data_IF_692793077087
#
_entry.id   IF_692793077087
#
_cell.length_a   1.000
_cell.length_b   1.000
_cell.length_c   1.000
_cell.angle_alpha   90.00
_cell.angle_beta   90.00
_cell.angle_gamma   90.00
#
_symmetry.space_group_name_H-M   'P 1'
#
loop_
_entity.id
_entity.type
_entity.pdbx_description
1 polymer ?
#
# COMPACT_ATOMS: atom_id res chain seq x y z
N UNK A 1 20.83 26.71 -31.29
CA UNK A 1 20.46 25.73 -31.67
C UNK A 1 20.60 24.27 -30.63
N UNK A 2 22.21 24.69 -30.15
CA UNK A 2 22.47 23.40 -28.69
C UNK A 2 21.60 23.53 -27.37
N UNK A 3 20.74 25.10 -27.35
CA UNK A 3 19.41 24.74 -26.32
C UNK A 3 18.30 23.91 -26.39
N UNK A 4 18.20 23.65 -27.58
CA UNK A 4 16.86 22.64 -28.08
C UNK A 4 17.11 21.13 -27.17
N UNK A 5 18.75 20.47 -27.56
CA UNK A 5 19.08 19.81 -26.96
C UNK A 5 19.36 19.34 -25.04
N UNK A 6 19.40 20.68 -25.06
CA UNK A 6 19.53 20.26 -23.24
C UNK A 6 18.16 20.29 -22.73
N UNK A 7 17.10 20.87 -23.69
CA UNK A 7 15.59 21.66 -23.09
C UNK A 7 15.00 20.07 -23.51
N UNK A 8 15.64 19.16 -23.96
CA UNK A 8 14.60 17.60 -24.89
C UNK A 8 15.50 16.58 -23.40
N UNK A 9 16.85 16.92 -23.28
CA UNK A 9 17.32 15.77 -22.26
C UNK A 9 16.73 16.42 -20.79
N UNK A 10 16.32 17.51 -20.66
CA UNK A 10 15.61 17.90 -18.84
C UNK A 10 14.70 17.71 -19.22
N UNK A 11 13.79 17.49 -20.64
CA UNK A 11 12.01 16.95 -20.15
C UNK A 11 12.13 16.11 -20.11
N UNK A 12 13.14 15.23 -20.94
CA UNK A 12 13.16 13.19 -20.96
C UNK A 12 13.61 13.09 -19.38
N UNK A 13 14.78 13.85 -18.81
CA UNK A 13 14.59 13.45 -17.57
C UNK A 13 13.63 13.33 -16.47
N UNK A 14 13.02 14.58 -16.54
CA UNK A 14 11.58 14.76 -15.70
C UNK A 14 10.42 13.81 -15.80
N UNK A 15 10.58 13.49 -17.49
CA UNK A 15 9.48 12.29 -17.64
C UNK A 15 9.83 11.30 -17.19
N UNK A 16 10.91 10.62 -17.12
CA UNK A 16 11.60 9.81 -16.63
C UNK A 16 11.43 9.34 -14.53
N UNK A 17 11.45 10.98 -14.13
CA UNK A 17 11.36 10.72 -12.90
C UNK A 17 10.63 10.52 -12.37
N UNK A 18 9.45 10.84 -13.20
CA UNK A 18 7.96 11.41 -13.00
C UNK A 18 7.42 10.11 -12.79
N UNK A 19 7.93 9.26 -13.83
CA UNK A 19 7.58 7.62 -14.38
C UNK A 19 8.22 7.04 -13.14
N UNK A 20 9.52 6.97 -12.79
CA UNK A 20 9.70 6.31 -11.92
C UNK A 20 9.25 6.22 -10.38
N UNK A 21 9.23 7.55 -9.92
CA UNK A 21 7.94 7.78 -8.88
C UNK A 21 6.78 7.37 -9.01
N UNK A 22 6.19 7.17 -10.24
CA UNK A 22 4.89 6.76 -10.21
C UNK A 22 5.14 5.18 -10.01
N UNK A 23 6.15 4.61 -10.97
CA UNK A 23 5.98 2.63 -10.92
C UNK A 23 6.24 2.57 -8.82
N UNK A 24 7.34 3.52 -8.37
CA UNK A 24 7.53 3.22 -6.81
C UNK A 24 6.28 3.56 -5.94
N UNK A 25 5.54 4.62 -6.46
CA UNK A 25 4.01 4.56 -5.62
C UNK A 25 3.23 3.50 -5.92
N UNK A 26 3.08 3.30 -6.99
CA UNK A 26 2.08 1.76 -7.21
C UNK A 26 2.60 0.65 -6.49
N UNK A 27 3.65 0.49 -6.21
CA UNK A 27 4.12 -1.11 -6.11
C UNK A 27 4.97 -0.49 -4.34
N UNK A 28 4.57 0.47 -3.64
CA UNK A 28 4.46 0.90 -2.35
C UNK A 28 3.46 0.40 -1.81
N UNK A 29 2.28 -0.15 -2.50
CA UNK A 29 1.44 -0.78 -1.35
C UNK A 29 -0.23 0.23 -0.79
N UNK A 30 0.46 1.59 -1.45
CA UNK A 30 -0.77 2.39 -0.94
C UNK A 30 -1.95 1.97 -1.43
N UNK A 31 -2.60 1.33 -2.21
CA UNK A 31 -3.62 1.02 -3.28
C UNK A 31 -4.01 -0.61 -2.42
N UNK A 32 -3.52 -0.75 -1.20
CA UNK A 32 -3.73 -1.86 -0.40
C UNK A 32 -4.73 -1.32 0.77
N UNK A 33 -4.94 -0.30 0.88
CA UNK A 33 -5.88 0.17 1.92
C UNK A 33 -7.65 -0.06 1.03
N UNK A 34 -7.81 -1.03 0.26
CA UNK A 34 -9.14 -0.79 -0.05
C UNK A 34 -10.40 -1.18 0.85
N UNK A 35 -10.23 -0.76 2.16
CA UNK A 35 -11.18 -1.19 3.16
C UNK A 35 -11.26 0.40 4.24
N UNK A 36 -11.81 1.09 3.81
CA UNK A 36 -12.10 2.64 4.58
C UNK A 36 -12.15 2.34 5.90
N UNK A 37 -11.34 3.61 6.66
CA UNK A 37 -11.15 3.36 8.04
C UNK A 37 -12.37 3.49 8.67
N UNK A 38 -13.19 4.31 8.51
CA UNK A 38 -14.95 4.64 8.80
C UNK A 38 -15.60 2.52 9.44
N UNK A 39 -15.16 1.60 8.00
CA UNK A 39 -15.74 0.40 8.16
C UNK A 39 -15.16 -0.23 8.93
N UNK A 40 -14.05 -0.38 8.67
CA UNK A 40 -12.91 -1.17 10.19
C UNK A 40 -13.44 -0.54 11.69
N UNK A 41 -13.72 0.91 11.85
CA UNK A 41 -14.22 1.35 13.09
C UNK A 41 -15.61 0.11 13.58
N UNK A 42 -16.37 0.62 12.64
CA UNK A 42 -17.55 0.06 12.96
C UNK A 42 -17.92 -1.38 13.03
N UNK A 43 -16.97 -2.64 12.87
CA UNK A 43 -16.71 -3.99 12.97
C UNK A 43 -15.43 -4.24 13.42
N UNK A 44 -14.72 -3.40 14.27
CA UNK A 44 -13.73 -4.03 14.94
C UNK A 44 -13.86 -3.56 16.58
N UNK A 45 -15.23 -2.94 16.78
CA UNK A 45 -16.19 -2.97 17.97
C UNK A 45 -16.11 -4.07 18.85
N UNK A 46 -16.31 -5.17 17.90
CA UNK A 46 -16.47 -6.77 18.43
C UNK A 46 -15.61 -6.74 19.12
N UNK A 47 -15.35 -6.96 20.57
CA UNK A 47 -14.38 -8.02 21.34
C UNK A 47 -14.47 -9.43 20.67
N UNK A 48 -13.13 -10.01 20.81
CA UNK A 48 -13.49 -11.20 20.80
C UNK A 48 -13.85 -11.91 21.65
N UNK A 49 -14.99 -12.41 22.19
CA UNK A 49 -15.77 -13.10 23.22
C UNK A 49 -15.73 -14.49 23.55
N UNK A 50 -15.01 -14.82 23.92
CA UNK A 50 -14.08 -15.83 24.40
C UNK A 50 -14.82 -17.36 23.94
N UNK A 51 -14.34 -17.75 23.25
CA UNK A 51 -14.87 -19.80 23.05
C UNK A 51 -14.24 -20.34 22.61
N UNK A 52 -12.39 -19.91 22.32
CA UNK A 52 -11.48 -21.25 22.01
C UNK A 52 -11.37 -22.14 23.56
N UNK A 53 -11.73 -21.93 24.16
CA UNK A 53 -11.34 -23.21 25.03
C UNK A 53 -10.36 -24.43 24.37
N UNK A 54 -9.16 -24.44 24.26
CA UNK A 54 -8.23 -25.14 24.14
C UNK A 54 -8.45 -26.26 24.84
N UNK A 55 -9.53 -27.12 24.96
CA UNK A 55 -9.56 -28.51 25.45
C UNK A 55 -8.24 -29.67 24.86
N UNK A 56 -7.33 -29.26 24.90
CA UNK A 56 -6.21 -30.69 24.99
C UNK A 56 -6.52 -31.45 25.74
N UNK A 57 -7.76 -32.39 25.16
CA UNK A 57 -7.49 -33.88 25.63
C UNK A 57 -6.73 -34.79 24.91
N UNK A 58 -5.42 -34.61 25.34
CA UNK A 58 -4.13 -35.89 25.18
C UNK A 58 -3.65 -36.32 26.15
N UNK A 59 -4.30 -37.48 26.68
CA UNK A 59 -3.29 -38.86 27.23
C UNK A 59 -4.09 -39.07 28.25
N UNK A 60 -4.23 -39.96 29.11
CA UNK A 60 -4.43 -40.94 29.93
C UNK A 60 -5.66 -41.14 30.71
#
# INVERSE_FOLDING_TARGET
MEIIFVLIAASLLVALGFLGAFIWAVKSGQYEDDYTPSIRMLFDDNPPNESSSNIQTTDK
#
